data_IF_831528941496
#
_entry.id   IF_831528941496
#
_cell.length_a   1.000
_cell.length_b   1.000
_cell.length_c   1.000
_cell.angle_alpha   90.00
_cell.angle_beta   90.00
_cell.angle_gamma   90.00
#
_symmetry.space_group_name_H-M   'P 1'
#
loop_
_entity.id
_entity.type
_entity.pdbx_description
1 polymer ?
#
# COMPACT_ATOMS: atom_id res chain seq x y z
N UNK A 1 -3.90 1.06 -28.43
CA UNK A 1 -4.16 1.62 -27.27
C UNK A 1 -2.37 1.32 -26.81
N UNK A 2 -2.21 2.75 -26.69
CA UNK A 2 -0.58 3.17 -26.22
C UNK A 2 -0.54 2.93 -24.72
N UNK A 3 0.55 1.51 -24.65
CA UNK A 3 0.78 1.42 -23.44
C UNK A 3 1.48 3.05 -22.82
N UNK A 4 0.51 3.56 -21.76
CA UNK A 4 1.02 4.50 -20.80
C UNK A 4 2.49 4.23 -20.25
N UNK A 5 3.36 4.94 -20.39
CA UNK A 5 4.76 4.83 -20.14
C UNK A 5 4.78 4.55 -18.63
N UNK A 6 4.13 3.60 -18.08
CA UNK A 6 4.86 3.81 -16.56
C UNK A 6 5.90 4.48 -16.15
N UNK A 7 5.88 5.24 -15.97
CA UNK A 7 6.81 6.27 -15.15
C UNK A 7 7.59 4.96 -14.04
N UNK A 8 8.93 5.91 -14.36
CA UNK A 8 10.14 4.76 -13.51
C UNK A 8 9.89 5.25 -12.19
N UNK A 9 9.71 4.05 -11.63
CA UNK A 9 8.89 3.71 -9.55
C UNK A 9 10.11 5.09 -9.18
N UNK A 10 9.77 5.51 -8.41
CA UNK A 10 10.97 6.44 -7.47
C UNK A 10 11.57 5.55 -6.85
N UNK A 11 12.57 6.12 -6.74
CA UNK A 11 14.15 5.43 -5.85
C UNK A 11 13.52 6.48 -3.97
N UNK A 12 13.28 5.33 -3.48
CA UNK A 12 13.13 6.03 -1.95
C UNK A 12 14.33 5.55 -1.00
N UNK A 13 15.26 6.25 -0.30
CA UNK A 13 16.16 6.07 0.23
C UNK A 13 15.80 5.14 1.85
N UNK A 14 16.55 4.42 2.77
CA UNK A 14 16.43 3.51 3.78
C UNK A 14 15.03 4.08 4.73
N UNK A 15 15.34 5.54 4.64
CA UNK A 15 14.57 6.59 6.16
C UNK A 15 13.37 6.29 5.59
N UNK A 16 12.94 6.64 4.58
CA UNK A 16 11.71 7.11 4.01
C UNK A 16 10.94 5.51 3.69
N UNK A 17 11.67 4.56 3.62
CA UNK A 17 11.32 3.14 3.67
C UNK A 17 11.20 2.83 4.58
N UNK A 18 12.18 3.27 6.08
CA UNK A 18 11.69 2.33 7.49
C UNK A 18 10.49 3.22 7.61
N UNK A 19 10.09 4.52 7.48
CA UNK A 19 8.80 5.41 7.89
C UNK A 19 8.03 4.54 7.50
N UNK A 20 7.73 4.30 5.65
CA UNK A 20 6.48 3.63 5.39
C UNK A 20 6.45 2.41 6.17
N UNK A 21 7.60 1.58 6.19
CA UNK A 21 7.30 0.55 7.21
C UNK A 21 6.19 0.17 8.46
N UNK A 22 7.17 1.22 8.82
CA UNK A 22 6.41 1.98 10.14
C UNK A 22 4.87 2.35 10.55
N UNK A 23 4.40 3.16 9.48
CA UNK A 23 3.26 3.36 9.15
C UNK A 23 2.20 1.89 8.61
N UNK A 24 3.13 1.32 7.87
CA UNK A 24 2.45 -0.03 7.73
C UNK A 24 1.83 -1.04 9.01
N UNK A 25 2.80 -1.00 9.54
CA UNK A 25 2.85 -2.21 10.81
C UNK A 25 2.07 -1.38 11.66
N UNK A 26 2.06 -0.12 12.32
CA UNK A 26 0.86 0.37 13.15
C UNK A 26 -0.56 0.27 12.18
N UNK A 27 -0.74 0.07 11.42
CA UNK A 27 -2.11 0.24 10.73
C UNK A 27 -2.80 -1.12 10.69
N UNK A 28 -1.57 -1.63 10.56
CA UNK A 28 -1.74 -3.69 10.97
C UNK A 28 -2.02 -4.03 12.31
N UNK A 29 -1.28 -3.27 13.40
CA UNK A 29 -1.77 -4.13 14.55
C UNK A 29 -2.81 -3.08 15.22
N UNK A 30 -3.01 -2.19 14.71
CA UNK A 30 -4.21 -1.68 15.30
C UNK A 30 -5.59 -1.79 14.50
N UNK A 31 -5.52 -2.38 13.18
CA UNK A 31 -6.69 -2.71 12.46
C UNK A 31 -7.15 -1.62 11.60
N UNK A 32 -6.42 -0.58 11.69
CA UNK A 32 -6.75 0.29 11.18
C UNK A 32 -6.72 1.01 9.56
N UNK A 33 -7.88 1.49 9.11
CA UNK A 33 -8.27 1.77 7.86
C UNK A 33 -7.14 2.52 7.02
N UNK A 34 -6.58 1.68 6.02
CA UNK A 34 -5.70 2.91 5.16
C UNK A 34 -5.98 3.26 4.01
N UNK A 35 -5.61 4.56 3.51
CA UNK A 35 -5.51 4.68 2.01
C UNK A 35 -4.13 4.71 1.24
N UNK A 36 -3.97 4.05 0.18
CA UNK A 36 -3.14 3.67 -0.18
C UNK A 36 -2.69 3.89 -1.72
N UNK A 37 -1.62 4.57 -1.76
CA UNK A 37 -1.33 5.38 -3.03
C UNK A 37 -0.35 4.37 -3.64
N UNK A 38 -0.54 3.89 -4.83
CA UNK A 38 -0.11 2.63 -5.55
C UNK A 38 0.64 3.13 -6.78
N UNK A 39 2.52 2.95 -6.71
CA UNK A 39 2.99 3.10 -8.14
C UNK A 39 2.33 2.42 -8.81
N UNK A 40 2.31 2.86 -10.66
CA UNK A 40 1.46 2.49 -11.27
C UNK A 40 -0.09 2.22 -11.47
N UNK A 41 -0.44 2.76 -10.32
CA UNK A 41 -2.13 2.71 -10.04
C UNK A 41 -2.97 3.70 -10.07
N UNK A 42 -3.54 4.42 -11.00
CA UNK A 42 -4.54 5.51 -10.93
C UNK A 42 -5.33 5.79 -9.65
N UNK A 43 -6.12 4.43 -9.24
CA UNK A 43 -6.71 4.18 -8.08
C UNK A 43 -5.94 4.15 -6.89
N UNK A 44 -6.57 5.03 -5.85
CA UNK A 44 -6.23 4.24 -4.35
C UNK A 44 -6.72 2.64 -3.87
N UNK A 45 -6.18 2.27 -2.88
CA UNK A 45 -6.54 1.38 -2.56
C UNK A 45 -6.68 1.66 -0.83
N UNK A 46 -8.06 1.54 -0.72
CA UNK A 46 -8.46 1.53 0.55
C UNK A 46 -8.85 0.45 1.55
N UNK A 47 -8.81 0.43 2.72
CA UNK A 47 -9.26 -0.92 3.41
C UNK A 47 -8.14 -1.02 4.65
N UNK A 48 -8.06 -2.64 5.33
CA UNK A 48 -7.42 -3.15 6.41
C UNK A 48 -6.02 -4.21 5.87
N UNK A 49 -4.96 -3.63 6.98
CA UNK A 49 -3.71 -4.55 6.02
C UNK A 49 -4.27 -5.48 7.26
N UNK A 50 -4.45 -6.70 6.45
CA UNK A 50 -5.06 -8.35 7.12
C UNK A 50 -3.60 -8.78 7.34
N UNK A 51 -2.42 -9.02 6.44
CA UNK A 51 -1.13 -9.47 6.30
C UNK A 51 -0.14 -8.97 5.50
N UNK A 52 1.14 -8.76 6.12
CA UNK A 52 1.91 -8.31 5.62
C UNK A 52 2.83 -9.87 5.35
N UNK A 53 3.57 -9.99 4.09
CA UNK A 53 4.41 -11.25 4.24
C UNK A 53 5.63 -10.46 3.69
N UNK A 54 6.60 -10.88 4.68
CA UNK A 54 7.98 -10.80 4.33
C UNK A 54 8.77 -11.24 3.47
N UNK A 55 8.17 -12.79 2.98
CA UNK A 55 8.99 -13.43 2.32
C UNK A 55 8.52 -13.34 0.58
N UNK A 56 7.03 -13.03 0.57
CA UNK A 56 7.14 -12.13 -1.05
C UNK A 56 7.34 -10.39 -0.85
N UNK A 57 7.18 -9.57 0.13
CA UNK A 57 7.18 -8.39 0.19
C UNK A 57 5.87 -7.55 -0.77
N UNK A 58 4.77 -8.70 -0.11
CA UNK A 58 3.07 -7.86 -0.43
C UNK A 58 2.29 -7.60 0.97
N UNK A 59 1.49 -6.88 0.91
CA UNK A 59 0.83 -6.33 1.96
C UNK A 59 -0.48 -6.31 1.39
N UNK A 60 -1.14 -7.17 2.28
CA UNK A 60 -2.56 -7.35 1.76
C UNK A 60 -3.27 -7.06 2.47
N UNK A 61 -4.05 -6.12 1.47
CA UNK A 61 -5.13 -4.98 1.79
C UNK A 61 -6.73 -5.72 1.86
N UNK A 62 -7.95 -5.78 2.89
CA UNK A 62 -9.06 -6.34 2.60
C UNK A 62 -9.58 -4.94 2.67
N UNK A 63 -10.92 -5.04 1.28
CA UNK A 63 -11.43 -4.04 1.39
C UNK A 63 -12.68 -4.01 2.25
N UNK A 64 -12.88 -3.04 2.84
CA UNK A 64 -14.33 -2.96 3.83
C UNK A 64 -15.63 -2.82 2.94
N UNK A 65 -15.39 -2.57 1.72
CA UNK A 65 -17.07 -2.46 1.20
C UNK A 65 -17.14 -4.15 0.23
N UNK A 66 -16.13 -4.34 -0.12
CA UNK A 66 -15.73 -5.73 -0.91
C UNK A 66 -15.58 -7.12 -0.39
N UNK A 67 -16.07 -8.27 -0.66
CA UNK A 67 -14.97 -9.27 -0.31
C UNK A 67 -13.99 -9.40 -1.04
N UNK A 68 -13.22 -8.28 -1.12
CA UNK A 68 -11.53 -8.56 -2.25
C UNK A 68 -10.24 -7.92 -1.50
N UNK A 69 -9.44 -9.32 -1.82
CA UNK A 69 -7.83 -8.36 -1.02
C UNK A 69 -7.20 -7.96 -1.58
N UNK A 70 -6.56 -6.88 -1.89
CA UNK A 70 -5.54 -6.63 -2.78
C UNK A 70 -4.32 -7.11 -2.20
N UNK A 71 -3.46 -7.43 -3.00
CA UNK A 71 -2.37 -7.71 -2.77
C UNK A 71 -1.07 -7.00 -3.36
N UNK A 72 -0.47 -5.76 -2.88
CA UNK A 72 0.50 -4.98 -2.93
C UNK A 72 1.64 -4.91 -2.49
N UNK A 73 2.91 -5.03 -3.37
CA UNK A 73 3.70 -4.71 -3.34
C UNK A 73 4.19 -3.72 -2.37
N UNK A 74 4.92 -3.94 -1.23
CA UNK A 74 5.81 -2.63 -0.38
C UNK A 74 6.04 -1.97 -1.41
N UNK A 75 7.42 -2.10 -2.24
CA UNK A 75 8.02 -1.27 -2.70
C UNK A 75 6.82 -0.99 -3.64
N UNK A 76 5.80 -0.79 -3.75
CA UNK A 76 4.99 -0.21 -5.20
C UNK A 76 3.80 0.70 -4.44
N UNK A 77 4.05 0.34 -3.06
CA UNK A 77 3.35 1.53 -2.13
C UNK A 77 4.38 2.88 -1.97
N UNK A 78 3.34 4.42 -2.51
CA UNK A 78 4.09 5.11 -2.49
C UNK A 78 3.62 5.98 -0.90
N UNK A 79 2.88 5.98 -0.71
CA UNK A 79 1.93 6.72 0.27
C UNK A 79 0.84 6.03 1.50
N UNK A 80 1.12 5.91 2.88
CA UNK A 80 -0.07 5.49 3.53
C UNK A 80 -0.85 6.70 4.42
N UNK A 81 -1.89 6.61 4.11
CA UNK A 81 -3.40 7.67 4.20
C UNK A 81 -4.13 7.04 5.55
N UNK A 82 -4.53 7.70 6.51
CA UNK A 82 -5.80 7.73 6.94
C UNK A 82 -6.91 8.09 6.37
N UNK A 83 -8.20 7.50 6.02
CA UNK A 83 -9.36 7.52 5.31
C UNK A 83 -9.93 9.15 6.32
N UNK A 84 -9.78 10.22 5.92
CA UNK A 84 -10.89 11.64 6.27
C UNK A 84 -12.30 11.42 6.00
N UNK A 85 -13.03 11.15 7.43
CA UNK A 85 -14.55 11.09 7.20
C UNK A 85 -15.06 12.65 7.20
#
# INVERSE_FOLDING_TARGET
MAKAKVAKRPTRDEFELEELGNQLVEAFHERSEVLLTVWGKEEQIQGIIVKMDSRTRLVHVEHTEEELTAKVPFMDIMQVQSPRY
#
